data_IF_349028368822
#
_entry.id   IF_349028368822
#
_cell.length_a   1.000
_cell.length_b   1.000
_cell.length_c   1.000
_cell.angle_alpha   90.00
_cell.angle_beta   90.00
_cell.angle_gamma   90.00
#
_symmetry.space_group_name_H-M   'P 1'
#
loop_
_entity.id
_entity.type
_entity.pdbx_description
1 polymer ?
#
# COMPACT_ATOMS: atom_id res chain seq x y z
N UNK A 1 9.60 15.20 -0.12
CA UNK A 1 10.06 15.34 -1.25
C UNK A 1 10.37 14.11 -1.79
N UNK A 2 9.77 13.82 -3.35
CA UNK A 2 9.94 12.77 -4.46
C UNK A 2 11.31 12.82 -4.47
N UNK A 3 11.91 11.45 -4.94
CA UNK A 3 13.09 11.20 -5.36
C UNK A 3 12.52 9.89 -6.26
N UNK A 4 13.46 10.37 -7.76
CA UNK A 4 13.32 9.52 -8.73
C UNK A 4 14.95 8.90 -9.15
N UNK A 5 14.76 7.65 -9.75
CA UNK A 5 16.30 7.14 -10.04
C UNK A 5 16.49 5.74 -10.41
N UNK A 6 16.84 5.00 -11.02
CA UNK A 6 16.58 3.66 -11.61
C UNK A 6 17.49 2.67 -10.75
N UNK A 7 17.01 1.72 -10.40
CA UNK A 7 17.18 0.42 -9.64
C UNK A 7 17.54 -0.62 -10.39
N UNK A 8 18.89 -1.49 -10.46
CA UNK A 8 19.23 -2.79 -11.37
C UNK A 8 18.63 -3.46 -10.19
N UNK A 9 17.52 -5.14 -11.09
CA UNK A 9 17.13 -5.82 -10.26
C UNK A 9 18.39 -7.11 -10.95
N UNK A 10 18.97 -7.66 -9.93
CA UNK A 10 19.73 -8.65 -9.72
C UNK A 10 19.51 -10.00 -10.86
N UNK A 11 20.12 -10.81 -11.01
CA UNK A 11 19.61 -12.07 -11.69
C UNK A 11 18.91 -13.14 -11.18
N UNK A 12 18.84 -13.08 -9.82
CA UNK A 12 17.88 -13.56 -8.91
C UNK A 12 16.60 -12.76 -8.84
N UNK A 13 16.53 -11.85 -9.16
CA UNK A 13 15.19 -10.80 -9.65
C UNK A 13 14.69 -9.85 -7.94
N UNK A 14 15.75 -10.19 -7.18
CA UNK A 14 16.41 -9.15 -5.93
C UNK A 14 16.78 -8.01 -6.64
N UNK A 15 16.42 -6.74 -6.17
CA UNK A 15 16.63 -5.16 -5.68
C UNK A 15 16.57 -4.65 -4.32
N UNK A 16 17.52 -3.73 -4.05
CA UNK A 16 17.53 -2.94 -3.50
C UNK A 16 17.09 -1.45 -2.97
N UNK A 17 16.49 -1.59 -2.32
CA UNK A 17 15.54 -0.34 -1.69
C UNK A 17 16.42 1.02 -1.76
N UNK A 18 16.11 2.38 -2.05
CA UNK A 18 17.28 3.21 -1.85
C UNK A 18 17.11 3.63 -0.39
N UNK A 19 19.09 4.23 -0.19
CA UNK A 19 18.78 4.40 1.16
C UNK A 19 18.10 5.41 1.93
N UNK A 20 17.68 6.18 1.33
CA UNK A 20 16.73 7.14 2.07
C UNK A 20 15.38 6.45 2.73
N UNK A 21 14.78 6.00 1.05
CA UNK A 21 13.75 5.21 1.64
C UNK A 21 13.85 4.24 2.58
N UNK A 22 14.91 3.38 2.72
CA UNK A 22 15.15 2.74 4.08
C UNK A 22 15.30 3.29 5.45
N UNK A 23 15.50 4.39 5.26
CA UNK A 23 15.72 5.69 6.68
C UNK A 23 14.36 6.11 7.01
N UNK A 24 13.70 6.43 6.00
CA UNK A 24 12.14 6.85 5.70
C UNK A 24 11.37 5.56 6.41
N UNK A 25 11.26 4.60 6.12
CA UNK A 25 10.55 3.67 6.13
C UNK A 25 11.30 2.62 7.63
N UNK A 26 12.30 2.98 8.37
CA UNK A 26 12.64 2.35 9.74
C UNK A 26 13.37 1.24 9.60
N UNK A 27 13.53 0.71 8.15
CA UNK A 27 14.22 -0.70 7.98
C UNK A 27 15.75 -0.89 7.64
N UNK A 28 16.45 0.46 8.29
CA UNK A 28 17.65 0.50 8.23
C UNK A 28 18.41 -1.00 8.51
N UNK A 29 17.99 -1.19 9.82
CA UNK A 29 17.96 -2.88 10.19
C UNK A 29 17.75 -4.01 9.86
N UNK A 30 17.22 -3.76 8.78
CA UNK A 30 15.69 -4.77 7.88
C UNK A 30 14.21 -4.95 8.20
N UNK A 31 13.79 -5.45 7.47
CA UNK A 31 12.45 -5.52 8.39
C UNK A 31 11.54 -6.17 6.64
N UNK A 32 9.84 -5.55 7.05
CA UNK A 32 9.34 -6.38 6.15
C UNK A 32 8.32 -5.43 5.24
N UNK A 33 7.90 -5.64 3.51
CA UNK A 33 7.40 -4.82 3.03
C UNK A 33 6.10 -5.32 2.10
N UNK A 34 5.22 -4.87 2.36
CA UNK A 34 4.34 -6.00 1.22
C UNK A 34 4.10 -5.19 0.29
N UNK A 35 3.99 -6.05 -0.83
CA UNK A 35 3.58 -5.77 -2.00
C UNK A 35 2.24 -5.70 -2.98
N UNK A 36 1.83 -4.50 -3.56
CA UNK A 36 0.42 -4.96 -4.48
C UNK A 36 1.32 -4.53 -6.01
N UNK A 37 0.93 -5.91 -6.74
CA UNK A 37 0.96 -5.83 -7.78
C UNK A 37 0.10 -5.40 -8.67
N UNK A 38 0.13 -4.31 -9.80
CA UNK A 38 -1.06 -3.54 -10.42
C UNK A 38 -1.09 -4.12 -12.06
N UNK A 39 0.18 -4.56 -12.32
CA UNK A 39 0.13 -5.36 -13.22
C UNK A 39 1.49 -4.29 -14.24
N UNK A 40 1.27 -3.21 -14.50
CA UNK A 40 2.22 -2.83 -15.21
C UNK A 40 3.10 -1.97 -13.75
N UNK A 41 3.09 -2.21 -12.48
CA UNK A 41 3.42 -1.20 -11.67
C UNK A 41 3.39 -2.52 -10.44
N UNK A 42 4.72 -2.55 -9.62
CA UNK A 42 4.57 -2.73 -7.88
C UNK A 42 4.91 -1.90 -6.86
N UNK A 43 3.67 -1.80 -6.37
CA UNK A 43 3.50 -0.72 -5.21
C UNK A 43 4.27 -1.64 -3.65
N UNK A 44 5.55 -0.85 -2.91
CA UNK A 44 5.62 -1.42 -1.96
C UNK A 44 5.49 -1.05 -0.85
N UNK A 45 4.51 -1.02 0.09
CA UNK A 45 4.00 -0.78 1.33
C UNK A 45 4.96 -1.18 2.24
N UNK A 46 5.29 -0.41 3.17
CA UNK A 46 6.00 -0.13 4.75
C UNK A 46 5.47 -1.16 5.56
N UNK A 47 5.55 -1.74 6.49
CA UNK A 47 5.15 -2.79 7.69
C UNK A 47 3.89 -3.90 6.89
N UNK A 48 4.03 -3.86 5.56
CA UNK A 48 3.22 -4.78 5.24
C UNK A 48 1.68 -4.35 4.72
N UNK A 49 0.73 -5.46 3.90
CA UNK A 49 -0.37 -4.44 3.34
C UNK A 49 -1.38 -5.00 4.15
N UNK A 50 -1.27 -5.66 5.01
CA UNK A 50 -2.08 -5.84 6.49
C UNK A 50 -1.90 -4.07 7.23
N UNK A 51 -1.10 -3.58 7.44
CA UNK A 51 -1.06 -2.39 7.97
C UNK A 51 -1.94 -0.98 6.69
N UNK A 52 -1.15 -1.20 5.91
CA UNK A 52 -2.39 -0.44 4.73
C UNK A 52 -3.30 -0.71 5.08
N UNK A 53 -4.08 -2.12 4.82
CA UNK A 53 -5.75 -2.38 4.73
C UNK A 53 -6.21 -1.67 6.06
N UNK A 54 -5.23 -1.72 7.26
CA UNK A 54 -6.36 -0.93 8.60
C UNK A 54 -5.77 0.54 8.30
N UNK A 55 -4.58 1.00 7.80
CA UNK A 55 -4.64 2.66 7.76
C UNK A 55 -5.49 3.06 6.93
N UNK A 56 -6.01 2.33 5.64
CA UNK A 56 -6.67 2.68 4.53
C UNK A 56 -8.39 2.77 5.56
N UNK A 57 -8.79 1.76 5.72
CA UNK A 57 -10.31 1.19 6.44
C UNK A 57 -10.25 2.32 7.82
N UNK A 58 -9.45 2.59 8.49
CA UNK A 58 -9.42 3.60 9.57
C UNK A 58 -9.56 5.15 9.10
N UNK A 59 -9.07 5.41 8.22
CA UNK A 59 -9.16 6.94 7.21
C UNK A 59 -10.92 6.99 6.61
N UNK A 60 -11.70 6.09 6.74
CA UNK A 60 -12.92 6.04 5.72
C UNK A 60 -14.11 6.61 7.00
N UNK A 61 -14.16 7.89 7.25
CA UNK A 61 -15.37 8.56 8.42
C UNK A 61 -16.85 7.70 7.43
N UNK A 62 -17.91 7.95 8.24
CA UNK A 62 -18.75 7.45 8.85
C UNK A 62 -19.61 8.18 7.29
N UNK A 63 -19.82 9.37 7.03
CA UNK A 63 -19.98 9.91 5.71
C UNK A 63 -19.83 8.91 4.63
N UNK A 64 -18.62 8.78 4.68
CA UNK A 64 -17.82 8.03 3.58
C UNK A 64 -18.93 6.27 3.56
N UNK A 65 -19.05 5.71 4.45
CA UNK A 65 -19.26 5.00 4.44
C UNK A 65 -21.39 4.89 4.03
N UNK A 66 -21.74 6.08 4.37
CA UNK A 66 -23.17 6.48 4.05
C UNK A 66 -23.10 6.59 2.65
N UNK A 67 -22.20 6.95 2.18
CA UNK A 67 -22.16 7.78 0.48
C UNK A 67 -21.74 6.08 0.02
N UNK A 68 -21.60 5.44 0.43
CA UNK A 68 -20.53 4.29 -0.53
C UNK A 68 -22.06 2.77 -0.73
N UNK A 69 -22.35 3.23 0.63
CA UNK A 69 -24.03 2.07 1.19
C UNK A 69 -25.00 2.65 0.23
N UNK A 70 -25.42 4.12 -0.62
CA UNK A 70 -26.27 4.17 -1.58
C UNK A 70 -25.82 4.39 -2.61
N UNK A 71 -24.04 4.19 -3.08
CA UNK A 71 -23.74 4.21 -4.22
C UNK A 71 -23.87 2.55 -4.89
N UNK A 72 -24.48 1.35 -4.10
CA UNK A 72 -23.91 0.30 -5.00
C UNK A 72 -25.39 -0.03 -5.20
N UNK A 73 -26.44 0.67 -5.23
CA UNK A 73 -27.39 0.77 -6.19
C UNK A 73 -28.87 -0.21 -5.92
N UNK A 74 -27.95 -0.89 -4.80
CA UNK A 74 -29.47 -2.05 -4.08
C UNK A 74 -29.05 -2.15 -2.90
N UNK A 75 -30.49 -1.74 -1.95
CA UNK A 75 -30.49 -1.27 -0.61
C UNK A 75 -29.88 -2.82 0.34
N UNK A 76 -30.08 -3.70 -0.41
CA UNK A 76 -30.52 -5.02 0.83
C UNK A 76 -28.88 -5.59 0.13
N UNK A 77 -27.64 -5.70 -0.67
CA UNK A 77 -26.70 -5.78 -0.65
C UNK A 77 -25.87 -4.95 0.49
N UNK A 78 -26.44 -3.88 0.82
CA UNK A 78 -25.52 -2.58 1.84
C UNK A 78 -25.48 -3.81 3.34
N UNK A 79 -26.21 -5.08 3.77
CA UNK A 79 -26.09 -5.17 5.04
C UNK A 79 -26.03 -6.51 5.48
N UNK A 80 -25.37 -7.20 4.72
CA UNK A 80 -24.56 -8.51 4.56
C UNK A 80 -23.07 -8.56 4.42
#
# INVERSE_FOLDING_TARGET
>A
MSSAGDLRVSGRGQMSLPAATRRRWGLEEGGSVGYLDIGEAVLLVPGGVGRLRRELLSSVSGEDWEVARDGFGDPELANE
#
